data_IF_607903570326
#
_entry.id   IF_607903570326
#
_cell.length_a   1.000
_cell.length_b   1.000
_cell.length_c   1.000
_cell.angle_alpha   90.00
_cell.angle_beta   90.00
_cell.angle_gamma   90.00
#
_symmetry.space_group_name_H-M   'P 1'
#
loop_
_entity.id
_entity.type
_entity.pdbx_description
1 polymer ?
#
# COMPACT_ATOMS: atom_id res chain seq x y z
N UNK A 1 -3.15 5.93 -7.66
CA UNK A 1 -2.57 4.73 -6.78
C UNK A 1 -0.79 4.67 -7.07
N UNK A 2 -0.46 4.50 -8.03
CA UNK A 2 0.50 4.83 -8.75
C UNK A 2 1.83 6.06 -7.93
N UNK A 3 1.42 6.87 -7.94
CA UNK A 3 1.57 8.16 -7.41
C UNK A 3 2.04 8.42 -5.98
N UNK A 4 1.35 7.73 -4.77
CA UNK A 4 1.44 7.65 -4.24
C UNK A 4 2.53 6.01 -3.72
N UNK A 5 2.46 5.32 -3.86
CA UNK A 5 2.93 3.65 -3.97
C UNK A 5 3.74 3.81 -5.01
N UNK A 6 4.57 4.66 -4.96
CA UNK A 6 5.65 4.72 -6.13
C UNK A 6 6.64 3.06 -5.94
N UNK A 7 7.96 3.38 -6.92
CA UNK A 7 8.49 1.82 -6.69
C UNK A 7 9.59 1.95 -5.57
N UNK A 8 9.77 3.57 -5.11
CA UNK A 8 10.59 3.27 -4.43
C UNK A 8 10.37 3.61 -2.96
N UNK A 9 9.12 3.98 -2.73
CA UNK A 9 8.21 3.72 -1.75
C UNK A 9 7.89 1.98 -1.40
N UNK A 10 7.72 1.49 -2.45
CA UNK A 10 7.08 -0.32 -2.20
C UNK A 10 8.29 -0.93 -1.97
N UNK A 11 9.76 -0.49 -2.90
CA UNK A 11 10.69 -1.26 -2.33
C UNK A 11 11.24 -1.03 -1.08
N UNK A 12 11.55 -0.21 -0.75
CA UNK A 12 12.00 0.80 1.03
C UNK A 12 11.15 -0.10 2.01
N UNK A 13 10.00 -0.50 1.88
CA UNK A 13 8.37 -0.93 2.86
C UNK A 13 8.43 -1.65 2.69
N UNK A 14 8.20 -2.77 1.73
CA UNK A 14 7.73 -3.87 1.46
C UNK A 14 8.81 -5.20 0.73
N UNK A 15 8.28 -6.23 0.29
CA UNK A 15 8.99 -7.38 -0.31
C UNK A 15 8.92 -7.11 -2.15
N UNK A 16 7.86 -5.94 -2.37
CA UNK A 16 7.33 -6.21 -4.09
C UNK A 16 8.24 -4.69 -4.57
N UNK A 17 8.12 -4.88 -5.79
CA UNK A 17 8.11 -3.42 -5.97
C UNK A 17 7.09 -2.54 -6.76
N UNK A 18 5.97 -2.85 -6.69
CA UNK A 18 4.69 -2.26 -7.17
C UNK A 18 3.33 -2.31 -6.46
N UNK A 19 2.64 -1.96 -6.10
CA UNK A 19 1.45 -2.15 -5.21
C UNK A 19 -0.10 -3.18 -5.54
N UNK A 20 0.45 -3.18 -6.96
CA UNK A 20 -0.82 -4.47 -7.18
C UNK A 20 0.51 -5.91 -7.14
N UNK A 21 1.44 -5.94 -7.31
CA UNK A 21 1.92 -7.33 -6.84
C UNK A 21 1.87 -7.37 -5.56
N UNK A 22 2.54 -6.52 -4.65
CA UNK A 22 1.78 -6.81 -3.10
C UNK A 22 0.50 -7.39 -2.93
N UNK A 23 -0.78 -6.25 -3.10
CA UNK A 23 -2.25 -6.67 -2.80
C UNK A 23 -2.35 -8.06 -3.53
N UNK A 24 -1.71 -8.44 -4.87
CA UNK A 24 -1.96 -9.84 -5.49
C UNK A 24 -0.96 -10.75 -4.82
N UNK A 25 0.44 -10.57 -4.11
CA UNK A 25 0.71 -11.84 -3.25
C UNK A 25 0.64 -11.89 -2.23
N UNK A 26 -0.81 -11.13 -1.55
CA UNK A 26 -1.25 -11.32 -0.32
C UNK A 26 -3.07 -11.53 -0.53
N UNK A 27 -2.65 -12.23 -1.61
CA UNK A 27 -4.42 -12.92 -2.26
C UNK A 27 -5.69 -11.82 -2.44
N UNK A 28 -5.02 -10.98 -2.39
CA UNK A 28 -6.38 -9.97 -2.77
C UNK A 28 -6.11 -9.12 -4.28
N UNK A 29 -7.34 -9.64 -4.89
CA UNK A 29 -7.65 -9.46 -6.00
C UNK A 29 -8.35 -8.41 -6.38
N UNK A 30 -7.74 -7.07 -6.23
CA UNK A 30 -8.46 -5.58 -6.85
C UNK A 30 -8.27 -5.07 -7.84
N UNK A 31 -9.85 -5.28 -8.60
CA UNK A 31 -9.91 -4.85 -9.89
C UNK A 31 -10.54 -4.24 -10.24
N UNK A 32 -11.51 -3.67 -9.14
CA UNK A 32 -12.27 -2.16 -8.69
C UNK A 32 -12.00 -1.74 -7.32
N UNK A 33 -12.58 -0.40 -7.17
CA UNK A 33 -12.73 -0.05 -5.75
C UNK A 33 -13.77 -0.72 -5.18
N UNK A 34 -15.29 -1.36 -5.81
CA UNK A 34 -15.69 -2.11 -4.94
C UNK A 34 -15.19 -3.37 -4.34
N UNK A 35 -14.00 -3.78 -4.99
CA UNK A 35 -13.37 -5.47 -4.98
C UNK A 35 -12.32 -4.90 -3.81
N UNK A 36 -11.88 -3.80 -3.15
CA UNK A 36 -10.97 -2.74 -2.69
C UNK A 36 -12.06 -2.74 -1.12
N UNK A 37 -12.86 -2.35 -1.12
CA UNK A 37 -13.81 -2.49 0.03
C UNK A 37 -14.60 -3.54 0.66
N UNK A 38 -14.44 -4.19 -0.21
CA UNK A 38 -14.86 -5.75 0.01
C UNK A 38 -13.79 -6.45 0.83
N UNK A 39 -12.34 -6.22 0.85
CA UNK A 39 -11.63 -6.64 1.68
C UNK A 39 -11.79 -6.83 3.00
N UNK A 40 -12.06 -7.52 3.91
CA UNK A 40 -12.02 -7.38 5.36
C UNK A 40 -10.85 -6.64 6.18
N UNK A 41 -11.09 -5.70 6.78
CA UNK A 41 -9.91 -4.86 7.38
C UNK A 41 -8.79 -5.14 7.94
N UNK A 42 -9.33 -6.64 8.83
CA UNK A 42 -8.27 -7.68 9.90
C UNK A 42 -7.15 -8.33 8.62
N UNK A 43 -7.92 -8.93 7.52
CA UNK A 43 -7.17 -9.76 6.76
C UNK A 43 -5.92 -8.40 6.23
N UNK A 44 -6.72 -7.15 5.14
CA UNK A 44 -5.70 -6.86 4.79
C UNK A 44 -4.31 -6.13 5.87
N UNK A 45 -4.84 -5.76 7.07
CA UNK A 45 -4.05 -5.22 7.72
C UNK A 45 -2.88 -6.13 8.43
N UNK A 46 -3.01 -7.57 9.07
CA UNK A 46 -2.40 -8.50 9.07
C UNK A 46 -1.49 -9.20 8.01
N UNK A 47 -2.57 -8.68 6.65
CA UNK A 47 -0.93 -9.29 5.44
C UNK A 47 0.01 -7.35 5.46
N UNK A 48 -0.43 -6.47 5.75
CA UNK A 48 0.54 -5.58 5.79
C UNK A 48 1.62 -5.89 6.62
N UNK A 49 0.78 -5.88 7.76
CA UNK A 49 1.79 -6.05 9.46
C UNK A 49 3.25 -7.34 8.79
N UNK A 50 2.62 -8.00 8.20
CA UNK A 50 3.54 -9.18 7.82
C UNK A 50 4.45 -9.13 7.06
N UNK A 51 4.72 -8.04 5.85
CA UNK A 51 4.90 -8.17 4.30
C UNK A 51 5.46 -6.31 3.89
N UNK A 52 4.98 -5.58 5.66
CA UNK A 52 5.85 -4.41 4.79
C UNK A 52 6.43 -3.83 6.44
N UNK A 53 6.48 -2.76 7.00
CA UNK A 53 7.02 -2.00 7.73
C UNK A 53 5.88 -1.04 8.60
N UNK A 54 5.28 -1.36 8.40
CA UNK A 54 3.89 -0.75 9.02
C UNK A 54 3.04 -1.95 9.70
N UNK A 55 1.97 -1.50 10.68
CA UNK A 55 1.06 -2.47 11.46
C UNK A 55 -0.11 -2.26 10.72
N UNK A 56 -0.70 -1.52 9.87
CA UNK A 56 -2.18 -1.51 9.32
C UNK A 56 -1.90 -0.84 8.27
N UNK A 57 -2.94 -1.06 7.42
CA UNK A 57 -3.27 -0.37 5.72
C UNK A 57 -3.35 0.72 5.74
N UNK A 58 -3.96 1.64 6.99
CA UNK A 58 -4.17 3.09 7.18
C UNK A 58 -2.47 3.99 7.59
N UNK A 59 -1.53 2.94 8.28
CA UNK A 59 -0.48 3.56 8.81
C UNK A 59 0.63 3.62 7.21
N UNK A 60 0.17 2.60 6.14
CA UNK A 60 1.08 2.39 5.11
C UNK A 60 0.57 3.40 4.39
N UNK A 61 -0.80 3.96 4.04
CA UNK A 61 -1.49 4.57 3.19
C UNK A 61 -1.50 6.03 3.61
N UNK A 62 -0.95 6.35 5.04
CA UNK A 62 -0.56 7.51 5.44
C UNK A 62 0.74 7.91 4.95
N UNK A 63 1.51 6.91 5.65
CA UNK A 63 2.95 7.01 4.87
C UNK A 63 2.94 7.69 3.54
N UNK A 64 2.50 6.40 2.62
CA UNK A 64 2.66 7.12 1.11
C UNK A 64 2.12 8.19 0.89
N UNK A 65 1.00 9.17 1.53
CA UNK A 65 0.00 10.29 1.42
C UNK A 65 1.47 11.38 1.66
N UNK A 66 2.16 11.30 2.99
CA UNK A 66 2.70 11.44 3.34
C UNK A 66 3.73 12.40 2.64
N UNK A 67 4.39 11.31 1.88
CA UNK A 67 5.66 11.24 0.72
C UNK A 67 5.66 11.85 -0.02
N UNK A 68 4.50 11.63 -0.52
CA UNK A 68 3.48 12.15 -1.57
C UNK A 68 3.39 13.54 -1.43
N UNK A 69 2.83 14.30 -0.78
CA UNK A 69 2.03 15.71 -0.43
C UNK A 69 4.11 16.40 -0.12
N UNK A 70 4.85 15.84 0.77
CA UNK A 70 6.19 16.53 0.84
C UNK A 70 6.65 16.31 -0.72
N UNK A 71 6.99 16.15 -1.57
CA UNK A 71 7.11 15.48 -2.88
C UNK A 71 6.49 16.50 -3.37
N UNK A 72 5.42 16.41 -3.35
CA UNK A 72 4.42 18.66 -4.61
C UNK A 72 4.85 19.72 -3.91
N UNK A 73 5.20 19.60 -2.88
CA UNK A 73 5.87 20.80 -1.85
C UNK A 73 6.95 21.54 -2.05
N UNK A 74 7.61 19.99 -2.60
CA UNK A 74 8.84 20.63 -3.40
C UNK A 74 8.95 20.84 -4.13
N UNK A 75 7.90 20.37 -5.14
CA UNK A 75 8.18 21.06 -7.13
C UNK A 75 7.67 22.95 -6.98
#
# INVERSE_FOLDING_TARGET
FDELFTRSFMCKHTNSTNINDFLVSGGFSVKSKSDFEAIPDEELNSYVRSNSSFDTWKDMLTAATNLYIANKLKL
#
